data_IF_626173177710
#
_entry.id   IF_626173177710
#
_cell.length_a   1.000
_cell.length_b   1.000
_cell.length_c   1.000
_cell.angle_alpha   90.00
_cell.angle_beta   90.00
_cell.angle_gamma   90.00
#
_symmetry.space_group_name_H-M   'P 1'
#
loop_
_entity.id
_entity.type
_entity.pdbx_description
1 polymer ?
#
# COMPACT_ATOMS: atom_id res chain seq x y z
N UNK A 1 18.38 3.11 0.12
CA UNK A 1 16.96 2.76 0.75
C UNK A 1 16.44 2.64 1.88
N UNK A 2 15.51 3.42 2.25
CA UNK A 2 15.27 3.28 3.55
C UNK A 2 14.47 2.81 4.01
N UNK A 3 14.29 2.46 5.13
CA UNK A 3 12.93 1.70 6.13
C UNK A 3 11.67 1.55 5.39
N UNK A 4 11.10 2.77 5.46
CA UNK A 4 9.93 3.08 4.96
C UNK A 4 9.46 2.57 3.33
N UNK A 5 10.74 2.93 2.48
CA UNK A 5 10.84 2.60 0.78
C UNK A 5 10.52 0.45 0.79
N UNK A 6 11.20 -0.30 1.90
CA UNK A 6 11.21 -1.45 2.19
C UNK A 6 9.64 -1.91 1.99
N UNK A 7 9.30 -1.01 3.18
CA UNK A 7 7.95 -1.71 3.78
C UNK A 7 6.85 -1.55 2.79
N UNK A 8 7.08 -0.38 1.61
CA UNK A 8 5.88 -0.04 0.93
C UNK A 8 6.70 -0.96 -0.30
N UNK A 9 7.86 -1.19 -0.89
CA UNK A 9 7.92 -2.16 -0.93
C UNK A 9 7.10 -3.69 -1.22
N UNK A 10 7.17 -4.31 -0.03
CA UNK A 10 6.86 -5.67 0.68
C UNK A 10 5.21 -5.36 0.52
N UNK A 11 4.61 -3.81 0.90
CA UNK A 11 3.26 -4.23 0.55
C UNK A 11 2.30 -4.04 -0.92
N UNK A 12 3.53 -3.47 -1.60
CA UNK A 12 3.14 -3.17 -3.02
C UNK A 12 3.46 -5.33 -3.88
N UNK A 13 4.48 -5.56 -3.72
CA UNK A 13 4.77 -7.37 -3.42
C UNK A 13 3.54 -8.37 -3.03
N UNK A 14 2.75 -7.43 -2.24
CA UNK A 14 2.01 -8.75 -1.47
C UNK A 14 0.48 -8.60 -2.19
N UNK A 15 0.30 -7.13 -2.43
CA UNK A 15 -1.17 -7.01 -2.66
C UNK A 15 -1.85 -7.43 -4.04
N UNK A 16 -1.16 -7.44 -4.52
CA UNK A 16 -1.49 -8.62 -6.20
C UNK A 16 -2.42 -7.38 -6.79
N UNK A 17 -2.09 -6.40 -6.57
CA UNK A 17 -2.65 -5.31 -7.45
C UNK A 17 -2.77 -3.81 -6.94
N UNK A 18 -3.06 -3.05 -8.14
CA UNK A 18 -3.78 -1.96 -7.77
C UNK A 18 -3.65 -1.55 -6.24
N UNK A 19 -3.54 -0.58 -5.59
CA UNK A 19 -3.88 0.39 -4.35
C UNK A 19 -4.38 1.44 -4.15
N UNK A 20 -4.95 2.40 -3.60
CA UNK A 20 -5.62 3.72 -3.38
C UNK A 20 -3.86 3.77 -2.42
N UNK A 21 -3.76 5.55 -2.42
CA UNK A 21 -3.19 6.01 -1.17
C UNK A 21 -3.92 5.55 0.02
N UNK A 22 -5.06 5.92 0.30
CA UNK A 22 -6.03 5.55 1.30
C UNK A 22 -5.07 4.00 1.69
N UNK A 23 -5.93 2.94 1.00
CA UNK A 23 -5.12 1.65 1.14
C UNK A 23 -3.61 1.21 2.04
N UNK A 24 -3.17 1.87 0.82
CA UNK A 24 -1.67 1.77 1.02
C UNK A 24 -0.96 2.52 2.50
N UNK A 25 -1.84 3.49 2.83
CA UNK A 25 -1.60 3.96 3.99
C UNK A 25 -2.04 3.45 5.38
N UNK A 26 -3.27 2.60 4.77
CA UNK A 26 -3.92 1.66 6.36
C UNK A 26 -3.17 0.47 6.47
N UNK A 27 -2.55 -0.36 5.26
CA UNK A 27 -1.44 -0.99 5.03
C UNK A 27 -0.48 -0.75 6.23
N UNK A 28 0.11 0.22 5.52
CA UNK A 28 1.00 0.56 6.15
C UNK A 28 0.88 0.89 7.87
N UNK A 29 -0.02 1.21 8.11
CA UNK A 29 0.10 1.76 9.68
C UNK A 29 -0.39 0.46 10.13
N UNK A 30 -1.11 -0.47 9.83
CA UNK A 30 -1.35 -1.94 10.28
C UNK A 30 -0.04 -2.35 10.17
N UNK A 31 1.09 -2.58 9.53
CA UNK A 31 2.38 -3.31 9.65
C UNK A 31 3.23 -2.83 10.64
N UNK A 32 3.40 -1.75 10.55
CA UNK A 32 4.28 -0.25 11.58
C UNK A 32 3.77 -0.02 12.53
N UNK A 33 2.67 -0.17 12.92
CA UNK A 33 1.81 0.50 14.02
C UNK A 33 1.84 2.30 13.65
N UNK A 34 2.30 2.68 12.69
CA UNK A 34 2.85 3.70 12.63
C UNK A 34 2.31 4.67 11.30
N UNK A 35 1.75 5.95 10.94
CA UNK A 35 1.69 6.53 9.41
C UNK A 35 2.89 6.52 8.88
N UNK A 36 3.15 6.66 7.80
CA UNK A 36 4.03 7.16 6.78
C UNK A 36 4.85 8.25 7.20
N UNK A 37 5.44 8.42 7.31
CA UNK A 37 7.08 9.63 8.24
C UNK A 37 6.94 10.64 7.32
N UNK A 38 6.20 10.89 6.04
CA UNK A 38 6.63 11.41 4.83
C UNK A 38 7.23 12.75 5.12
N UNK A 39 6.19 13.80 6.76
CA UNK A 39 7.09 15.05 7.29
C UNK A 39 8.08 15.04 7.38
N UNK A 40 8.84 13.50 8.16
CA UNK A 40 10.73 13.54 9.01
C UNK A 40 11.28 13.23 7.21
N UNK A 41 10.84 12.99 6.30
CA UNK A 41 11.83 12.61 5.17
C UNK A 41 11.67 14.18 3.89
N UNK A 42 10.89 15.17 4.60
CA UNK A 42 11.00 16.12 4.19
C UNK A 42 10.01 16.90 3.34
N UNK A 43 8.76 15.64 3.12
CA UNK A 43 7.52 15.71 2.53
C UNK A 43 6.53 16.76 3.04
N UNK A 44 5.68 17.81 2.52
CA UNK A 44 4.78 18.08 3.18
C UNK A 44 3.42 17.25 3.30
N UNK A 45 3.43 16.42 2.14
CA UNK A 45 2.12 15.89 1.31
C UNK A 45 2.67 14.25 1.27
N UNK A 46 1.64 13.55 1.37
CA UNK A 46 1.96 12.17 1.20
C UNK A 46 2.18 11.46 -0.26
N UNK A 47 1.65 12.40 -0.96
CA UNK A 47 1.71 12.08 -2.55
C UNK A 47 2.96 12.79 -3.39
N UNK A 48 3.25 13.62 -2.76
CA UNK A 48 4.62 14.16 -3.04
C UNK A 48 5.71 13.20 -2.77
N UNK A 49 5.72 13.12 -1.58
CA UNK A 49 6.46 11.74 -1.10
C UNK A 49 6.42 10.33 -2.12
N UNK A 50 5.27 9.64 -2.25
CA UNK A 50 5.26 8.58 -3.07
C UNK A 50 5.51 8.75 -4.67
N UNK A 51 5.42 10.61 -4.95
CA UNK A 51 5.53 10.79 -6.30
C UNK A 51 7.28 10.41 -6.55
N UNK A 52 7.59 10.75 -5.65
CA UNK A 52 9.65 10.86 -5.82
C UNK A 52 9.66 9.82 -5.71
N UNK A 53 8.90 8.54 -5.39
CA UNK A 53 9.58 7.17 -5.95
C UNK A 53 9.41 6.56 -7.15
N UNK A 54 9.30 6.85 -8.24
CA UNK A 54 9.39 6.22 -9.66
C UNK A 54 9.92 4.63 -9.45
N UNK A 55 11.02 4.56 -8.74
CA UNK A 55 11.38 3.38 -8.95
C UNK A 55 11.04 2.33 -7.89
N UNK A 56 10.07 2.61 -7.12
CA UNK A 56 9.64 2.02 -6.40
C UNK A 56 7.56 1.59 -6.44
N UNK A 57 7.21 2.58 -7.38
CA UNK A 57 5.42 2.50 -7.50
C UNK A 57 5.58 3.26 -8.65
N UNK A 58 4.57 3.36 -9.73
CA UNK A 58 3.64 4.29 -10.40
C UNK A 58 2.48 5.06 -10.08
N UNK A 59 2.58 6.17 -9.52
CA UNK A 59 0.96 6.61 -9.50
C UNK A 59 0.40 6.61 -10.61
N UNK A 60 -1.11 6.67 -10.86
CA UNK A 60 -1.65 7.20 -11.79
C UNK A 60 -2.94 7.61 -10.92
N UNK A 61 -2.94 9.10 -11.49
CA UNK A 61 -4.49 9.98 -11.21
C UNK A 61 -5.12 9.51 -11.72
N UNK A 62 -6.29 8.98 -11.95
CA UNK A 62 -7.70 8.41 -12.33
C UNK A 62 -8.89 9.67 -12.15
N UNK A 63 -9.23 10.85 -13.18
CA UNK A 63 -9.80 11.46 -13.14
C UNK A 63 -11.28 11.01 -12.80
N UNK A 64 -11.70 9.78 -12.47
CA UNK A 64 -13.06 9.15 -12.40
C UNK A 64 -13.64 9.11 -11.00
N UNK A 65 -12.79 8.84 -10.22
CA UNK A 65 -12.52 8.38 -8.86
C UNK A 65 -11.49 9.72 -8.24
N UNK A 66 -12.05 10.11 -7.15
CA UNK A 66 -11.22 10.95 -6.27
C UNK A 66 -9.71 10.40 -5.97
N UNK A 67 -9.42 8.85 -6.25
CA UNK A 67 -8.38 7.99 -6.06
C UNK A 67 -7.33 8.08 -6.85
N UNK A 68 -6.31 8.69 -6.08
CA UNK A 68 -4.97 8.01 -6.44
C UNK A 68 -4.39 6.82 -6.59
N UNK A 69 -4.32 6.17 -7.49
CA UNK A 69 -3.98 4.80 -7.73
C UNK A 69 -2.08 4.31 -7.79
N UNK A 70 -1.66 4.04 -6.64
CA UNK A 70 -0.67 3.08 -6.50
C UNK A 70 -0.63 1.73 -6.93
N UNK A 71 0.54 1.60 -8.23
CA UNK A 71 1.14 0.37 -8.85
C UNK A 71 2.42 -0.02 -8.54
N UNK A 72 2.90 -1.31 -8.05
CA UNK A 72 4.40 -1.44 -7.95
C UNK A 72 4.92 -1.38 -9.36
N UNK A 73 5.82 -0.65 -9.44
CA UNK A 73 6.63 -0.34 -10.71
C UNK A 73 7.71 -1.84 -10.97
N UNK A 74 7.10 -2.26 -12.15
CA UNK A 74 8.06 -3.68 -12.13
C UNK A 74 9.18 -3.40 -13.09
N UNK A 75 10.44 -2.61 -12.88
CA UNK A 75 11.46 -2.13 -13.45
C UNK A 75 12.43 -2.55 -12.21
N UNK A 76 12.21 -3.50 -11.99
CA UNK A 76 13.35 -4.25 -10.74
C UNK A 76 13.70 -5.67 -11.29
N UNK A 77 14.28 -5.96 -12.32
CA UNK A 77 14.43 -7.41 -12.37
C UNK A 77 15.10 -8.59 -11.32
N UNK A 78 14.74 -8.46 -10.02
CA UNK A 78 15.47 -9.18 -9.16
C UNK A 78 14.90 -10.44 -8.92
N UNK A 79 15.59 -11.61 -9.58
CA UNK A 79 15.83 -12.82 -8.80
C UNK A 79 15.87 -13.20 -7.94
N UNK A 80 14.75 -13.40 -6.61
CA UNK A 80 15.13 -13.55 -5.57
C UNK A 80 13.97 -14.42 -5.16
N UNK A 81 13.80 -15.35 -4.73
CA UNK A 81 12.66 -16.13 -4.38
C UNK A 81 12.93 -16.41 -2.85
N UNK A 82 13.18 -15.31 -1.89
CA UNK A 82 13.07 -15.68 -0.98
C UNK A 82 11.92 -15.33 0.01
N UNK A 83 11.36 -16.50 0.34
CA UNK A 83 10.34 -16.67 0.85
C UNK A 83 10.23 -16.20 2.42
N UNK A 84 9.96 -15.30 2.87
CA UNK A 84 9.86 -14.52 4.21
C UNK A 84 9.05 -14.91 4.99
N UNK A 85 9.49 -16.21 5.78
CA UNK A 85 8.24 -16.63 7.17
C UNK A 85 8.20 -15.49 8.30
N UNK A 86 7.44 -14.90 8.41
CA UNK A 86 7.10 -14.17 9.43
C UNK A 86 5.76 -14.90 10.51
N UNK A 87 7.14 -15.69 11.53
CA UNK A 87 6.54 -16.27 12.89
C UNK A 87 5.56 -15.60 13.28
N UNK A 88 4.44 -16.37 13.46
CA UNK A 88 3.40 -16.16 14.55
C UNK A 88 2.30 -14.78 14.90
N UNK A 89 2.22 -14.24 13.72
CA UNK A 89 0.86 -12.90 13.89
C UNK A 89 0.33 -13.62 12.32
N UNK A 90 -1.05 -12.97 12.05
CA UNK A 90 -2.01 -13.79 10.67
C UNK A 90 -0.60 -13.25 9.46
N UNK A 91 -0.66 -14.04 8.75
CA UNK A 91 -0.18 -13.87 7.72
C UNK A 91 -0.57 -12.72 6.77
N UNK A 92 0.53 -11.92 6.52
CA UNK A 92 0.22 -10.20 6.17
C UNK A 92 -0.86 -10.09 5.07
N UNK A 93 -0.49 -11.70 3.63
CA UNK A 93 -1.62 -11.62 2.64
C UNK A 93 -3.17 -11.28 3.35
N UNK A 94 -3.65 -12.36 4.30
CA UNK A 94 -4.66 -12.28 4.92
C UNK A 94 -4.96 -11.03 5.33
N UNK A 95 -4.08 -10.27 6.01
CA UNK A 95 -4.57 -9.07 7.14
C UNK A 95 -4.99 -8.05 5.59
N UNK A 96 -4.52 -8.27 4.42
CA UNK A 96 -4.68 -7.55 3.54
C UNK A 96 -6.05 -7.70 2.70
N UNK A 97 -6.36 -8.84 2.88
CA UNK A 97 -7.25 -9.85 2.21
C UNK A 97 -8.54 -9.43 2.78
N UNK A 98 -8.23 -9.58 4.00
CA UNK A 98 -9.06 -9.29 5.51
C UNK A 98 -9.59 -7.63 5.16
N UNK A 99 -8.61 -7.07 5.06
CA UNK A 99 -8.91 -5.42 4.65
C UNK A 99 -9.62 -5.24 3.49
N UNK A 100 -9.62 -5.77 2.43
CA UNK A 100 -10.12 -5.60 1.02
C UNK A 100 -11.56 -5.89 1.49
N UNK A 101 -12.11 -6.82 2.36
CA UNK A 101 -13.16 -7.43 2.30
C UNK A 101 -14.02 -6.30 2.70
N UNK A 102 -13.59 -6.15 4.24
CA UNK A 102 -14.15 -5.08 4.97
C UNK A 102 -14.52 -3.46 4.85
N UNK A 103 -13.47 -2.91 3.24
CA UNK A 103 -13.67 -1.90 2.63
C UNK A 103 -15.43 -2.21 1.35
N UNK A 104 -14.82 -3.50 0.98
CA UNK A 104 -16.22 -3.81 0.05
C UNK A 104 -17.44 -3.36 0.71
N UNK A 105 -17.84 -4.05 1.74
CA UNK A 105 -19.00 -4.10 2.82
C UNK A 105 -19.64 -2.94 3.30
N UNK A 106 -18.58 -2.04 3.67
CA UNK A 106 -19.18 -0.77 4.00
C UNK A 106 -19.76 0.40 2.74
N UNK A 107 -19.60 -0.05 1.51
CA UNK A 107 -19.87 0.77 0.37
C UNK A 107 -21.10 0.02 -0.04
N UNK A 108 -21.66 -0.68 0.40
CA UNK A 108 -23.30 -1.63 0.23
C UNK A 108 -23.97 -1.17 1.70
N UNK A 109 -23.89 -0.48 2.44
CA UNK A 109 -24.59 -0.41 3.37
C UNK A 109 -26.11 0.81 3.22
N UNK A 110 -26.26 0.43 2.08
CA UNK A 110 -27.67 1.25 1.80
C UNK A 110 -28.96 0.08 1.77
N UNK A 111 -29.10 -0.23 2.61
CA UNK A 111 -30.44 -0.60 3.46
C UNK A 111 -31.36 0.04 3.03
N UNK A 112 -32.81 0.24 2.15
CA UNK A 112 -33.93 0.61 1.83
C UNK A 112 -34.89 0.33 2.93
N UNK A 113 -34.76 0.89 3.74
CA UNK A 113 -36.56 0.87 5.12
C UNK A 113 -36.98 1.99 5.26
#
# INVERSE_FOLDING_TARGET
>A
MNETERILRIILKIARGPLTVLELTEIYTVITGASIPHEHLGYWILTDYLTSLPHILSLESRFKEVDTIVTPNEHEEDNTSKTYCFSSYETIPDLISSQKRKLVHRSTGKELT
#
